data_IF_558379488815
#
_entry.id   IF_558379488815
#
_cell.length_a   1.000
_cell.length_b   1.000
_cell.length_c   1.000
_cell.angle_alpha   90.00
_cell.angle_beta   90.00
_cell.angle_gamma   90.00
#
_symmetry.space_group_name_H-M   'P 1'
#
loop_
_entity.id
_entity.type
_entity.pdbx_description
1 polymer ?
#
# COMPACT_ATOMS: atom_id res chain seq x y z
N UNK A 1 -10.23 15.20 3.71
CA UNK A 1 -9.33 14.44 4.57
C UNK A 1 -9.43 13.29 4.22
N UNK A 2 -8.26 12.24 3.31
CA UNK A 2 -8.56 10.93 2.59
C UNK A 2 -8.04 10.22 3.92
N UNK A 3 -8.69 9.73 5.04
CA UNK A 3 -8.54 8.89 6.10
C UNK A 3 -7.83 7.76 5.80
N UNK A 4 -6.35 7.45 6.28
CA UNK A 4 -5.83 6.32 6.58
C UNK A 4 -6.60 4.75 6.20
N UNK A 5 -7.34 5.25 6.95
CA UNK A 5 -8.20 4.13 6.62
C UNK A 5 -8.93 3.40 5.44
N UNK A 6 -9.26 4.41 4.84
CA UNK A 6 -9.79 4.57 3.22
C UNK A 6 -8.51 3.67 2.63
N UNK A 7 -7.60 4.36 2.50
CA UNK A 7 -6.18 3.74 1.82
C UNK A 7 -5.82 2.70 2.84
N UNK A 8 -6.19 2.46 3.70
CA UNK A 8 -5.59 1.05 4.07
C UNK A 8 -6.73 -0.30 3.53
N UNK A 9 -8.20 -0.20 3.76
CA UNK A 9 -9.01 -0.69 2.60
C UNK A 9 -8.75 -0.95 1.63
N UNK A 10 -8.53 0.13 0.16
CA UNK A 10 -7.95 0.14 -0.68
C UNK A 10 -6.99 -0.86 -0.76
N UNK A 11 -5.67 -0.86 -0.20
CA UNK A 11 -4.20 -1.23 -0.58
C UNK A 11 -4.84 -2.72 0.30
N UNK A 12 -5.76 -2.60 1.32
CA UNK A 12 -5.67 -4.58 1.66
C UNK A 12 -6.31 -4.91 0.40
N UNK A 13 -7.41 -4.84 -0.14
CA UNK A 13 -8.14 -5.28 -1.32
C UNK A 13 -7.11 -5.27 -2.03
N UNK A 14 -6.09 -4.58 -2.91
CA UNK A 14 -5.29 -4.67 -3.42
C UNK A 14 -4.73 -5.79 -3.57
N UNK A 15 -3.89 -5.89 -2.52
CA UNK A 15 -3.07 -7.24 -1.72
C UNK A 15 -3.95 -8.21 -1.54
N UNK A 16 -4.81 -8.57 -1.28
CA UNK A 16 -6.17 -9.65 -1.19
C UNK A 16 -6.14 -10.31 -2.77
N UNK A 17 -6.36 -9.47 -3.92
CA UNK A 17 -6.19 -9.29 -4.93
C UNK A 17 -4.78 -10.13 -5.47
N UNK A 18 -4.05 -9.57 -5.40
CA UNK A 18 -2.35 -10.06 -5.60
C UNK A 18 -2.11 -11.18 -5.36
N UNK A 19 -2.16 -11.02 -3.83
CA UNK A 19 -2.33 -12.84 -2.91
C UNK A 19 -3.19 -13.35 -2.79
N UNK A 20 -3.84 -13.83 -3.51
CA UNK A 20 -4.77 -14.57 -3.27
C UNK A 20 -4.55 -16.23 -2.12
N UNK A 21 -3.48 -16.19 -1.25
CA UNK A 21 -3.10 -17.02 -0.08
C UNK A 21 -3.42 -16.16 1.11
N UNK A 22 -3.51 -14.71 0.83
CA UNK A 22 -3.95 -14.24 2.10
C UNK A 22 -5.42 -13.85 1.98
N UNK A 23 -6.18 -14.09 0.96
CA UNK A 23 -7.47 -13.75 0.86
C UNK A 23 -8.25 -13.92 2.03
N UNK A 24 -7.92 -15.11 2.25
CA UNK A 24 -8.78 -15.88 3.73
C UNK A 24 -7.97 -15.48 4.69
N UNK A 25 -6.79 -14.95 4.87
CA UNK A 25 -6.18 -14.61 6.23
C UNK A 25 -6.82 -13.31 6.77
N UNK A 26 -6.35 -13.38 8.29
CA UNK A 26 -6.48 -11.74 8.73
C UNK A 26 -4.90 -11.14 8.47
N UNK A 27 -4.99 -10.15 7.46
CA UNK A 27 -3.98 -9.41 7.03
C UNK A 27 -3.57 -8.34 8.46
N UNK A 28 -2.12 -8.81 8.82
CA UNK A 28 -2.27 -7.58 9.84
C UNK A 28 -0.71 -6.83 9.06
N UNK A 29 -1.25 -5.62 8.59
CA UNK A 29 -0.41 -4.60 8.20
C UNK A 29 0.53 -4.08 9.23
N UNK A 30 0.93 -4.43 10.29
CA UNK A 30 2.06 -4.51 11.00
C UNK A 30 2.83 -5.86 10.53
N UNK A 31 2.74 -6.48 10.17
CA UNK A 31 4.02 -7.48 9.64
C UNK A 31 4.36 -7.31 8.37
N UNK A 32 5.93 -7.79 8.58
CA UNK A 32 6.47 -7.79 7.14
C UNK A 32 6.19 -7.97 5.99
N UNK A 33 6.33 -7.32 4.93
CA UNK A 33 5.52 -7.41 3.56
C UNK A 33 5.92 -8.82 3.16
N UNK A 34 7.66 -9.55 3.30
CA UNK A 34 7.85 -10.80 2.94
C UNK A 34 7.33 -11.83 3.98
N UNK A 35 6.55 -11.74 5.20
CA UNK A 35 6.00 -12.51 6.29
C UNK A 35 4.72 -12.24 6.12
N UNK A 36 4.15 -11.59 5.19
CA UNK A 36 2.96 -11.79 4.63
C UNK A 36 3.38 -12.20 2.83
N UNK A 37 4.06 -12.65 2.33
CA UNK A 37 4.44 -13.27 1.16
C UNK A 37 3.98 -12.62 0.10
N UNK A 38 4.34 -11.50 0.50
CA UNK A 38 4.15 -10.40 -0.59
C UNK A 38 5.94 -10.10 -1.34
N UNK A 39 6.10 -10.34 -2.38
CA UNK A 39 7.05 -10.14 -3.10
C UNK A 39 7.13 -8.64 -4.00
N UNK A 40 8.51 -8.26 -4.47
CA UNK A 40 8.70 -6.81 -4.79
C UNK A 40 7.91 -6.62 -6.11
N UNK A 41 7.34 -7.95 -6.99
CA UNK A 41 6.51 -7.99 -8.11
C UNK A 41 4.98 -7.25 -7.58
N UNK A 42 4.49 -8.16 -6.51
CA UNK A 42 3.03 -7.69 -5.54
C UNK A 42 3.21 -6.09 -5.41
N UNK A 43 3.94 -6.16 -4.36
CA UNK A 43 4.39 -4.52 -4.29
C UNK A 43 4.51 -3.54 -5.32
N UNK A 44 5.21 -3.47 -6.29
CA UNK A 44 4.89 -2.75 -7.39
C UNK A 44 3.61 -2.72 -8.10
N UNK A 45 2.59 -3.95 -8.31
CA UNK A 45 1.68 -3.80 -8.73
C UNK A 45 0.22 -3.08 -7.41
N UNK A 46 0.60 -3.45 -6.34
CA UNK A 46 -0.25 -2.72 -5.44
C UNK A 46 -0.15 -1.16 -5.07
N UNK A 47 1.16 -0.51 -5.79
CA UNK A 47 1.67 0.63 -5.44
C UNK A 47 1.05 1.38 -6.85
N UNK A 48 1.36 1.22 -7.84
CA UNK A 48 1.28 1.05 -9.14
C UNK A 48 -0.31 1.62 -9.16
N UNK A 49 -1.50 0.65 -8.83
CA UNK A 49 -2.82 0.31 -8.85
C UNK A 49 -3.27 1.48 -8.15
N UNK A 50 -2.36 1.66 -6.91
CA UNK A 50 -2.51 3.04 -5.74
C UNK A 50 -2.57 4.28 -5.96
N UNK A 51 -1.58 4.43 -6.57
CA UNK A 51 -0.51 5.65 -7.82
C UNK A 51 -1.56 6.16 -8.61
N UNK A 52 -2.23 5.59 -9.47
CA UNK A 52 -3.40 5.78 -10.75
C UNK A 52 -4.64 5.73 -9.62
N UNK A 53 -5.44 4.99 -9.21
CA UNK A 53 -6.01 5.67 -8.03
C UNK A 53 -6.27 6.81 -7.21
N UNK A 54 -5.23 6.87 -6.77
CA UNK A 54 -5.04 8.25 -6.04
C UNK A 54 -4.92 9.74 -6.86
N UNK A 55 -4.14 9.64 -7.72
CA UNK A 55 -3.30 10.14 -8.89
C UNK A 55 -2.25 10.68 -8.36
N UNK A 56 -1.45 9.95 -7.59
CA UNK A 56 -0.30 10.38 -7.10
C UNK A 56 1.03 9.71 -7.80
N UNK A 57 2.10 10.22 -7.52
CA UNK A 57 3.29 9.39 -7.78
C UNK A 57 4.14 9.44 -6.30
N UNK A 58 4.47 7.70 -6.54
CA UNK A 58 5.68 7.38 -5.13
C UNK A 58 6.68 7.54 -5.06
N UNK A 59 8.05 8.01 -5.36
CA UNK A 59 9.29 7.49 -5.99
C UNK A 59 9.54 6.47 -5.64
N UNK A 60 10.60 5.57 -6.60
CA UNK A 60 10.73 4.33 -6.34
C UNK A 60 11.95 4.15 -4.75
N UNK A 61 12.46 5.03 -4.49
CA UNK A 61 13.63 5.13 -3.78
C UNK A 61 12.77 5.23 -2.25
N UNK A 62 11.77 5.64 -1.91
CA UNK A 62 10.95 5.30 -0.96
C UNK A 62 9.89 3.56 -0.59
N UNK A 63 10.04 3.47 -1.43
CA UNK A 63 9.45 2.56 -2.13
C UNK A 63 10.78 1.01 -1.53
N UNK A 64 11.89 1.28 -1.52
CA UNK A 64 13.17 0.20 -1.55
C UNK A 64 13.29 0.36 0.28
N UNK A 65 12.63 1.21 1.06
CA UNK A 65 12.72 1.77 2.53
C UNK A 65 11.45 0.85 2.68
N UNK A 66 10.43 0.56 2.14
CA UNK A 66 9.08 0.02 2.84
C UNK A 66 9.05 -1.03 3.63
N UNK A 67 8.96 -1.56 4.46
CA UNK A 67 9.28 -3.24 5.31
C UNK A 67 7.93 -3.97 5.55
N UNK A 68 6.97 -2.90 5.94
CA UNK A 68 5.98 -3.23 6.50
C UNK A 68 4.60 -2.60 5.39
N UNK A 69 3.38 -3.61 5.68
CA UNK A 69 1.52 -3.10 4.82
C UNK A 69 1.21 -1.28 5.17
N UNK A 70 2.11 -0.93 6.61
CA UNK A 70 1.25 0.19 7.27
C UNK A 70 2.44 1.51 6.42
N UNK A 71 3.73 0.96 6.46
CA UNK A 71 4.55 2.06 6.12
C UNK A 71 4.27 2.79 4.40
N UNK A 72 3.83 1.42 3.86
CA UNK A 72 3.19 1.65 2.51
C UNK A 72 1.75 2.75 2.80
N UNK A 73 0.55 2.36 3.33
CA UNK A 73 -0.81 2.93 3.70
C UNK A 73 -0.13 4.24 3.96
N UNK A 74 1.20 4.44 5.26
CA UNK A 74 1.45 5.73 5.89
C UNK A 74 2.07 6.73 4.41
N UNK A 75 2.92 6.55 3.83
CA UNK A 75 3.68 6.59 2.67
C UNK A 75 2.07 7.55 1.82
N UNK A 76 1.30 6.70 1.22
CA UNK A 76 0.49 6.98 0.60
C UNK A 76 -0.79 8.00 1.10
N UNK A 77 -0.86 7.90 2.51
CA UNK A 77 -1.62 9.19 2.94
C UNK A 77 -0.64 10.22 3.15
N UNK A 78 0.38 10.05 3.36
CA UNK A 78 0.70 11.65 3.58
C UNK A 78 1.15 12.35 2.02
N UNK A 79 1.37 11.34 1.16
CA UNK A 79 1.16 11.79 -0.45
C UNK A 79 0.09 12.69 -0.85
N UNK A 80 -0.95 11.86 -0.62
CA UNK A 80 -2.15 11.85 -0.88
C UNK A 80 -2.72 13.61 0.27
N UNK A 81 -2.56 13.62 1.54
CA UNK A 81 -2.84 14.51 2.35
C UNK A 81 -1.76 15.84 1.55
N UNK A 82 -0.80 15.87 1.01
CA UNK A 82 0.13 17.02 1.16
C UNK A 82 -0.36 17.84 -0.39
N UNK A 83 -0.74 16.76 -1.38
CA UNK A 83 -1.29 16.86 -2.78
C UNK A 83 -2.75 17.36 -2.69
N UNK A 84 -3.62 17.46 -1.60
CA UNK A 84 -4.75 17.73 -1.43
C UNK A 84 -4.81 18.94 -0.96
N UNK A 85 -3.45 19.64 -0.06
CA UNK A 85 -3.77 20.78 0.48
C UNK A 85 -3.26 22.15 -1.02
N UNK A 86 -2.66 21.58 -2.20
CA UNK A 86 -1.76 22.30 -2.83
C UNK A 86 -3.49 23.19 -3.99
#
# INVERSE_FOLDING_TARGET
>A
MADVQEIREIIVGFVKRTLPELKYQEIDTRQSMKELGATSIDILEVVSASMRKLNVQVPRDKLGQLKCLDDLINLLAQIVDEKVTE
#
